data_IF_185438593118
#
_entry.id   IF_185438593118
#
_cell.length_a   1.000
_cell.length_b   1.000
_cell.length_c   1.000
_cell.angle_alpha   90.00
_cell.angle_beta   90.00
_cell.angle_gamma   90.00
#
_symmetry.space_group_name_H-M   'P 1'
#
loop_
_entity.id
_entity.type
_entity.pdbx_description
1 polymer ?
#
# COMPACT_ATOMS: atom_id res chain seq x y z
N UNK A 1 31.48 -18.36 -3.53
CA UNK A 1 30.15 -18.64 -4.16
C UNK A 1 29.06 -19.08 -3.15
N UNK A 2 29.57 -19.82 -2.18
CA UNK A 2 28.99 -20.54 -1.01
C UNK A 2 28.42 -19.91 0.08
N UNK A 3 28.59 -18.51 0.41
CA UNK A 3 27.79 -17.25 1.69
C UNK A 3 27.02 -17.05 1.15
N UNK A 4 26.38 -16.71 0.06
CA UNK A 4 25.62 -15.72 -0.41
C UNK A 4 23.92 -16.93 -0.76
N UNK A 5 24.37 -18.61 -0.92
CA UNK A 5 23.28 -19.31 -0.58
C UNK A 5 23.18 -20.02 0.64
N UNK A 6 23.89 -19.86 1.62
CA UNK A 6 24.13 -19.81 3.21
C UNK A 6 23.02 -18.54 3.59
N UNK A 7 23.34 -17.56 3.82
CA UNK A 7 22.53 -16.72 3.57
C UNK A 7 20.99 -16.70 3.07
N UNK A 8 20.88 -17.09 2.05
CA UNK A 8 19.51 -16.88 1.50
C UNK A 8 19.02 -17.94 2.09
N UNK A 9 19.35 -18.86 2.57
CA UNK A 9 18.65 -20.44 3.09
C UNK A 9 18.39 -20.26 4.80
N UNK A 10 19.67 -19.12 5.29
CA UNK A 10 18.65 -19.14 6.86
C UNK A 10 17.60 -17.73 6.83
N UNK A 11 17.67 -16.80 5.75
CA UNK A 11 16.58 -15.77 5.71
C UNK A 11 15.44 -16.32 5.18
N UNK A 12 15.46 -17.51 4.54
CA UNK A 12 14.13 -17.78 4.41
C UNK A 12 13.29 -19.29 5.06
N UNK A 13 14.32 -19.70 6.08
CA UNK A 13 14.10 -21.04 6.72
C UNK A 13 12.84 -20.77 7.76
N UNK A 14 12.74 -19.35 8.43
CA UNK A 14 11.39 -19.15 9.05
C UNK A 14 10.28 -19.56 7.77
N UNK A 15 10.14 -19.45 6.93
CA UNK A 15 8.74 -19.19 6.49
C UNK A 15 8.50 -20.31 5.64
N UNK A 16 9.74 -21.79 5.13
CA UNK A 16 9.62 -22.87 5.08
C UNK A 16 8.84 -23.35 6.53
N UNK A 17 9.83 -23.26 7.65
CA UNK A 17 9.12 -24.06 8.76
C UNK A 17 7.86 -23.45 9.00
N UNK A 18 7.30 -22.22 8.80
CA UNK A 18 5.90 -21.33 9.53
C UNK A 18 5.09 -22.64 7.95
N UNK A 19 5.48 -23.05 6.98
CA UNK A 19 4.48 -23.50 5.84
C UNK A 19 4.03 -24.71 6.33
N UNK A 20 5.57 -25.49 6.83
CA UNK A 20 5.79 -27.04 7.54
C UNK A 20 4.34 -27.04 8.55
N UNK A 21 4.97 -25.99 10.02
CA UNK A 21 4.03 -25.79 10.88
C UNK A 21 2.77 -25.91 10.27
N UNK A 22 2.35 -25.39 9.51
CA UNK A 22 0.85 -24.87 9.14
C UNK A 22 0.00 -26.41 7.98
N UNK A 23 0.49 -26.92 7.59
CA UNK A 23 0.85 -27.86 6.82
C UNK A 23 0.37 -29.27 8.17
N UNK A 24 1.29 -29.75 8.80
CA UNK A 24 1.35 -30.83 9.75
C UNK A 24 0.36 -30.24 10.87
N UNK A 25 -0.16 -29.17 11.51
CA UNK A 25 -0.92 -28.77 12.20
C UNK A 25 -2.20 -28.82 11.33
N UNK A 26 -2.63 -28.54 10.35
CA UNK A 26 -3.86 -28.92 9.48
C UNK A 26 -3.97 -30.54 9.51
N UNK A 27 -3.02 -31.47 9.37
CA UNK A 27 -3.35 -32.25 8.43
C UNK A 27 -3.38 -33.57 10.20
N UNK A 28 -2.59 -32.70 11.37
CA UNK A 28 -2.75 -33.54 12.24
C UNK A 28 -3.74 -33.72 13.19
N UNK A 29 -4.81 -32.63 12.73
CA UNK A 29 -6.23 -32.92 13.58
C UNK A 29 -5.70 -31.37 14.82
N UNK A 30 -4.97 -30.84 15.08
CA UNK A 30 -4.35 -30.19 16.03
C UNK A 30 -4.96 -28.83 16.02
N UNK A 31 -5.75 -28.48 14.78
CA UNK A 31 -6.18 -27.18 14.07
C UNK A 31 -7.43 -28.15 12.92
N UNK A 32 -9.18 -27.48 13.53
CA UNK A 32 -9.94 -27.75 12.77
C UNK A 32 -9.63 -27.46 11.58
N UNK A 33 -9.62 -28.74 10.07
CA UNK A 33 -9.33 -27.97 8.78
C UNK A 33 -10.33 -27.14 8.09
N UNK A 34 -11.59 -26.53 8.56
CA UNK A 34 -12.50 -25.59 8.58
C UNK A 34 -12.02 -24.25 9.13
N UNK A 35 -11.07 -24.27 10.40
CA UNK A 35 -10.81 -23.22 10.80
C UNK A 35 -9.20 -22.73 9.88
N UNK A 36 -8.56 -23.63 9.81
CA UNK A 36 -7.78 -24.16 8.77
C UNK A 36 -6.95 -25.18 7.66
N UNK A 37 -7.48 -25.09 6.52
CA UNK A 37 -6.94 -26.01 5.77
C UNK A 37 -5.48 -25.97 5.00
N UNK A 38 -5.06 -27.28 5.22
CA UNK A 38 -3.79 -28.07 4.79
C UNK A 38 -3.35 -27.05 3.43
N UNK A 39 -2.35 -26.33 3.45
CA UNK A 39 -1.57 -25.70 2.86
C UNK A 39 -1.53 -26.13 1.16
N UNK A 40 -1.74 -28.00 1.13
CA UNK A 40 -1.71 -28.59 -0.26
C UNK A 40 -2.94 -28.42 -0.85
N UNK A 41 -4.15 -28.36 -0.03
CA UNK A 41 -5.79 -28.00 -0.75
C UNK A 41 -5.89 -26.87 -0.68
N UNK A 42 -5.30 -25.82 -0.39
CA UNK A 42 -5.28 -24.61 -0.52
C UNK A 42 -4.72 -24.09 -2.11
N UNK A 43 -3.26 -24.74 -1.96
CA UNK A 43 -2.37 -24.88 -3.21
C UNK A 43 -3.14 -25.43 -4.42
N UNK A 44 -3.98 -26.44 -4.36
CA UNK A 44 -4.84 -27.02 -5.93
C UNK A 44 -6.17 -25.92 -5.58
N UNK A 45 -6.48 -25.35 -4.88
CA UNK A 45 -8.15 -24.45 -5.14
C UNK A 45 -7.66 -23.04 -5.74
N UNK A 46 -6.30 -22.82 -5.34
CA UNK A 46 -5.19 -21.61 -6.32
C UNK A 46 -5.11 -21.70 -7.36
N UNK A 47 -4.54 -23.14 -8.33
CA UNK A 47 -4.76 -23.74 -9.31
C UNK A 47 -6.20 -23.79 -10.15
N UNK A 48 -7.19 -23.93 -9.54
CA UNK A 48 -8.44 -24.23 -10.06
C UNK A 48 -8.74 -22.70 -10.18
N UNK A 49 -8.80 -21.58 -9.18
CA UNK A 49 -9.02 -20.27 -9.69
C UNK A 49 -8.23 -19.35 -10.70
N UNK A 50 -6.91 -19.81 -10.85
CA UNK A 50 -5.80 -19.33 -11.57
C UNK A 50 -6.69 -20.15 -13.43
N UNK A 51 -7.13 -20.92 -13.15
CA UNK A 51 -7.67 -21.83 -14.55
C UNK A 51 -8.80 -21.32 -14.85
N UNK A 52 -9.62 -20.93 -13.73
CA UNK A 52 -10.97 -20.54 -14.58
C UNK A 52 -10.91 -19.22 -14.64
N UNK A 53 -9.89 -18.41 -14.36
CA UNK A 53 -10.06 -17.06 -14.49
C UNK A 53 -10.25 -16.24 -13.47
N UNK A 54 -10.94 -16.82 -12.45
CA UNK A 54 -11.21 -15.71 -11.05
C UNK A 54 -10.63 -15.03 -10.79
N UNK A 55 -9.09 -15.61 -10.51
CA UNK A 55 -8.40 -15.07 -9.69
C UNK A 55 -7.55 -13.80 -11.10
N UNK A 56 -7.45 -14.19 -11.89
CA UNK A 56 -6.85 -12.95 -12.86
C UNK A 56 -7.93 -11.84 -13.08
N UNK A 57 -9.03 -11.95 -13.35
CA UNK A 57 -10.72 -11.00 -13.38
C UNK A 57 -10.23 -10.22 -12.18
N UNK A 58 -10.85 -10.41 -11.10
CA UNK A 58 -11.25 -10.16 -9.32
C UNK A 58 -9.56 -9.45 -8.93
N UNK A 59 -8.12 -9.92 -9.34
CA UNK A 59 -7.30 -9.37 -9.09
C UNK A 59 -6.82 -8.25 -10.07
N UNK A 60 -7.56 -8.40 -11.57
CA UNK A 60 -6.95 -7.41 -12.16
C UNK A 60 -8.10 -5.96 -12.00
N UNK A 61 -9.39 -6.08 -11.43
CA UNK A 61 -10.12 -4.83 -10.79
C UNK A 61 -9.62 -4.39 -9.08
N UNK A 62 -9.37 -5.63 -8.96
CA UNK A 62 -8.45 -4.68 -7.32
C UNK A 62 -7.24 -4.17 -7.79
N UNK A 63 -6.67 -4.54 -8.72
CA UNK A 63 -4.97 -3.69 -8.71
C UNK A 63 -4.93 -2.30 -9.02
N UNK A 64 -6.27 -2.37 -10.54
CA UNK A 64 -6.45 -1.23 -10.97
C UNK A 64 -6.84 -0.01 -10.17
N UNK A 65 -8.06 -0.35 -9.14
CA UNK A 65 -8.70 0.40 -7.69
C UNK A 65 -7.63 0.51 -6.74
N UNK A 66 -6.58 0.18 -6.40
CA UNK A 66 -5.32 0.45 -5.63
C UNK A 66 -4.57 1.63 -6.47
N UNK A 67 -4.09 0.87 -7.48
CA UNK A 67 -3.24 1.51 -8.84
C UNK A 67 -3.75 3.16 -8.57
N UNK A 68 -5.04 3.41 -9.25
CA UNK A 68 -5.99 4.49 -8.92
C UNK A 68 -5.61 5.68 -8.14
N UNK A 69 -6.23 4.72 -7.17
CA UNK A 69 -6.64 5.31 -5.85
C UNK A 69 -5.04 5.83 -5.35
N UNK A 70 -3.86 5.28 -5.27
CA UNK A 70 -3.07 5.34 -4.87
C UNK A 70 -1.81 6.58 -5.79
N UNK A 71 -2.27 6.33 -6.58
CA UNK A 71 -1.50 7.39 -8.29
C UNK A 71 -2.35 8.81 -7.76
N UNK A 72 -3.39 8.83 -7.25
CA UNK A 72 -4.36 10.15 -6.93
C UNK A 72 -3.56 10.76 -5.91
N UNK A 73 -3.38 9.96 -4.68
CA UNK A 73 -2.81 9.96 -3.36
C UNK A 73 -1.58 10.77 -3.84
N UNK A 74 -0.62 9.90 -4.66
CA UNK A 74 0.70 10.54 -4.58
C UNK A 74 1.38 12.01 -5.05
N UNK A 75 0.26 11.93 -6.56
CA UNK A 75 -0.10 13.41 -6.83
C UNK A 75 -0.68 14.55 -6.49
N UNK A 76 -1.15 14.51 -5.42
CA UNK A 76 -2.26 15.24 -4.69
C UNK A 76 -1.58 15.39 -3.50
N UNK A 77 -1.08 14.37 -2.86
CA UNK A 77 -0.41 14.70 -1.26
C UNK A 77 0.82 15.03 -1.30
N UNK A 78 1.55 14.51 -2.69
CA UNK A 78 3.21 15.48 -2.65
C UNK A 78 2.73 16.58 -2.99
N UNK A 79 1.90 17.07 -3.66
CA UNK A 79 1.50 18.57 -4.19
C UNK A 79 1.13 19.29 -2.83
N UNK A 80 0.29 18.79 -2.23
CA UNK A 80 -0.40 19.44 -0.92
C UNK A 80 0.66 19.38 0.15
N UNK A 81 1.40 18.53 -0.22
CA UNK A 81 2.65 18.54 1.56
C UNK A 81 3.73 19.45 1.26
N UNK A 82 4.37 19.61 -0.27
CA UNK A 82 5.07 20.77 -0.78
C UNK A 82 4.55 21.97 -0.04
N UNK A 83 3.49 22.53 -0.75
CA UNK A 83 2.78 23.41 -0.74
C UNK A 83 2.43 24.02 0.71
N UNK A 84 2.00 23.03 1.58
CA UNK A 84 2.28 23.35 2.79
C UNK A 84 3.56 23.71 3.47
N UNK A 85 4.56 23.23 3.29
CA UNK A 85 5.81 23.38 3.52
C UNK A 85 6.39 24.71 3.29
N UNK A 86 6.28 24.80 1.99
CA UNK A 86 6.77 26.53 1.23
C UNK A 86 5.81 27.07 1.63
N UNK A 87 4.29 27.24 2.00
CA UNK A 87 3.78 28.69 2.07
C UNK A 87 2.82 28.73 3.40
N UNK A 88 3.24 29.33 4.63
CA UNK A 88 2.95 28.87 5.68
C UNK A 88 1.49 29.57 5.89
N UNK A 89 0.59 30.77 5.23
CA UNK A 89 -0.89 30.68 5.30
C UNK A 89 -1.60 29.35 4.66
N UNK A 90 -0.94 28.55 3.81
CA UNK A 90 -1.37 27.23 3.65
C UNK A 90 -1.52 25.95 4.69
N UNK A 91 0.07 26.43 5.02
CA UNK A 91 -0.01 25.31 6.24
C UNK A 91 -0.75 25.58 7.47
N UNK A 92 -0.74 26.81 7.99
CA UNK A 92 -2.17 27.17 9.43
C UNK A 92 -3.71 26.53 9.02
N UNK A 93 -3.91 27.10 7.79
CA UNK A 93 -4.86 26.34 7.36
C UNK A 93 -5.00 25.11 7.28
N UNK A 94 -4.19 24.80 6.65
CA UNK A 94 -4.21 23.14 6.17
C UNK A 94 -4.08 21.78 7.80
N UNK A 95 -2.87 22.40 8.57
CA UNK A 95 -2.73 21.68 9.72
C UNK A 95 -3.69 20.99 10.53
N UNK A 96 -4.82 22.15 11.02
CA UNK A 96 -5.88 21.48 11.56
C UNK A 96 -6.63 20.34 11.37
N UNK A 97 -6.59 20.45 9.80
CA UNK A 97 -7.04 19.24 8.89
C UNK A 97 -6.31 17.73 9.06
N UNK A 98 -5.51 17.94 8.75
CA UNK A 98 -4.25 17.13 8.33
C UNK A 98 -4.56 16.44 10.06
N UNK A 99 -4.44 16.93 11.01
CA UNK A 99 -4.17 16.62 12.43
C UNK A 99 -5.56 16.12 12.71
N UNK A 100 -6.70 16.67 12.63
CA UNK A 100 -7.88 15.87 12.65
C UNK A 100 -8.03 14.65 11.96
N UNK A 101 -7.75 14.33 10.90
CA UNK A 101 -7.79 13.08 9.81
C UNK A 101 -6.93 12.37 10.21
N UNK A 102 -5.48 12.60 11.12
CA UNK A 102 -4.85 11.92 11.33
C UNK A 102 -5.16 10.66 12.16
N UNK A 103 -5.83 10.89 13.11
CA UNK A 103 -6.22 9.36 14.36
C UNK A 103 -7.42 8.77 13.57
N UNK A 104 -8.01 8.96 12.82
CA UNK A 104 -9.40 8.79 12.43
C UNK A 104 -9.44 7.64 11.48
N UNK A 105 -10.05 6.12 11.82
CA UNK A 105 -9.76 5.58 11.66
C UNK A 105 -10.18 5.14 9.94
N UNK A 106 -9.54 5.18 8.85
CA UNK A 106 -9.83 5.23 7.01
C UNK A 106 -11.33 4.00 6.65
N UNK A 107 -11.02 3.03 7.46
CA UNK A 107 -11.87 1.79 7.10
C UNK A 107 -13.54 2.39 7.37
N UNK A 108 -13.70 3.05 8.30
CA UNK A 108 -15.00 3.88 8.79
C UNK A 108 -15.39 4.66 7.93
N UNK A 109 -14.77 5.30 6.21
CA UNK A 109 -15.94 5.80 5.50
C UNK A 109 -15.62 5.10 4.43
N UNK A 110 -15.52 3.60 4.72
CA UNK A 110 -15.96 2.72 3.71
C UNK A 110 -17.55 2.98 3.24
N UNK A 111 -18.48 2.84 4.44
CA UNK A 111 -20.46 3.22 3.74
C UNK A 111 -20.13 4.68 3.65
N UNK A 112 -19.72 5.49 3.64
CA UNK A 112 -19.58 6.88 3.19
C UNK A 112 -19.36 6.96 1.34
N UNK A 113 -18.36 6.59 1.53
CA UNK A 113 -17.61 6.40 -0.13
C UNK A 113 -19.03 5.53 -0.72
N UNK A 114 -19.01 4.43 -0.39
CA UNK A 114 -19.99 3.19 -1.46
C UNK A 114 -21.51 4.76 -0.79
N UNK A 115 -21.57 4.98 -0.15
CA UNK A 115 -23.36 5.87 -0.32
C UNK A 115 -23.02 7.21 -1.56
N UNK A 116 -21.88 7.48 -1.47
CA UNK A 116 -22.03 8.61 -2.11
C UNK A 116 -21.71 8.24 -3.65
N UNK A 117 -21.12 7.30 -4.23
CA UNK A 117 -20.58 6.82 -5.36
C UNK A 117 -20.90 5.32 -5.39
N UNK A 118 -21.67 5.08 -4.93
CA UNK A 118 -22.35 3.52 -5.10
C UNK A 118 -21.32 2.15 -4.83
N UNK A 119 -21.75 1.03 -4.96
CA UNK A 119 -20.56 -0.28 -5.46
C UNK A 119 -19.51 -0.48 -6.53
N UNK A 120 -19.39 0.91 -6.78
CA UNK A 120 -18.71 0.80 -8.13
C UNK A 120 -17.23 1.04 -7.73
N UNK A 121 -16.21 0.94 -8.87
CA UNK A 121 -14.96 1.35 -8.47
C UNK A 121 -14.39 2.53 -8.11
N UNK A 122 -14.96 3.97 -8.06
CA UNK A 122 -15.18 4.66 -7.88
C UNK A 122 -15.24 5.29 -6.51
N UNK A 123 -16.10 4.37 -5.89
CA UNK A 123 -15.91 4.30 -3.97
C UNK A 123 -14.51 4.30 -3.16
N UNK A 124 -14.17 3.02 -4.30
CA UNK A 124 -13.18 2.31 -3.63
C UNK A 124 -11.87 3.12 -3.60
N UNK A 125 -11.80 3.89 -5.11
CA UNK A 125 -11.02 4.86 -5.47
C UNK A 125 -10.86 5.69 -4.40
N UNK A 126 -11.59 6.41 -4.33
CA UNK A 126 -11.71 7.58 -3.69
C UNK A 126 -11.48 7.23 -1.69
N UNK A 127 -12.27 6.13 -1.27
CA UNK A 127 -11.58 5.69 -0.38
C UNK A 127 -9.78 5.72 -0.15
N UNK A 128 -9.20 4.68 -1.14
CA UNK A 128 -7.73 4.73 -0.92
C UNK A 128 -6.87 5.88 -1.04
N UNK A 129 -7.53 6.46 -2.08
CA UNK A 129 -7.15 8.03 -1.98
C UNK A 129 -7.43 8.62 -1.13
N UNK A 130 -8.17 9.12 0.00
CA UNK A 130 -8.79 9.92 1.03
C UNK A 130 -7.76 9.23 2.11
N UNK A 131 -7.36 7.62 2.59
CA UNK A 131 -6.49 7.12 3.46
C UNK A 131 -4.57 7.18 3.40
N UNK A 132 -4.68 7.06 1.62
CA UNK A 132 -3.34 7.10 1.40
C UNK A 132 -2.66 8.63 1.21
N UNK A 133 -3.73 9.36 1.28
CA UNK A 133 -3.22 11.06 0.91
C UNK A 133 -2.41 11.41 2.37
N UNK A 134 -2.85 11.54 3.26
CA UNK A 134 -2.50 11.73 4.19
C UNK A 134 -0.94 11.08 4.90
N UNK A 135 -0.09 10.00 4.84
CA UNK A 135 0.87 9.81 4.84
C UNK A 135 2.22 10.02 3.64
N UNK A 136 1.19 10.72 2.40
CA UNK A 136 1.79 10.99 1.39
C UNK A 136 2.33 12.65 1.63
N UNK A 137 1.27 12.87 1.93
CA UNK A 137 1.37 14.72 2.05
C UNK A 137 2.09 14.78 3.23
N UNK A 138 2.34 14.05 4.60
CA UNK A 138 3.21 14.02 5.34
C UNK A 138 4.41 14.14 5.40
N UNK A 139 4.43 12.79 4.54
CA UNK A 139 6.03 12.58 3.97
C UNK A 139 6.70 13.72 3.22
N UNK A 140 5.53 14.05 2.36
CA UNK A 140 6.60 15.21 1.25
C UNK A 140 6.39 17.02 2.23
N UNK A 141 5.92 17.29 2.72
CA UNK A 141 5.74 17.95 4.31
C UNK A 141 7.12 17.99 5.40
N UNK A 142 7.33 16.89 5.32
CA UNK A 142 8.32 16.79 6.63
C UNK A 142 9.47 16.99 5.79
N UNK A 143 9.85 16.30 4.60
CA UNK A 143 11.06 16.03 3.61
C UNK A 143 11.03 17.50 3.23
N UNK A 144 10.15 18.08 2.51
CA UNK A 144 10.43 19.50 2.25
C UNK A 144 10.68 20.19 3.24
N UNK A 145 10.42 20.41 4.74
CA UNK A 145 10.75 21.00 5.87
C UNK A 145 12.09 21.09 6.25
N UNK A 146 12.50 19.07 5.71
CA UNK A 146 14.27 18.74 6.60
C UNK A 146 14.90 19.63 5.55
N UNK A 147 14.82 20.04 4.10
CA UNK A 147 15.88 20.62 3.78
C UNK A 147 16.90 21.51 4.49
N UNK A 148 18.55 21.27 4.25
CA UNK A 148 19.25 21.46 5.12
C UNK A 148 19.27 23.57 4.72
N UNK A 149 19.22 24.21 5.88
CA UNK A 149 19.19 25.87 5.62
C UNK A 149 20.23 26.31 4.73
N UNK A 150 21.69 25.55 4.86
CA UNK A 150 22.63 25.62 4.08
C UNK A 150 22.55 25.76 2.86
N UNK A 151 21.61 24.78 2.28
CA UNK A 151 21.44 24.54 0.78
C UNK A 151 20.40 25.84 0.59
N UNK A 152 19.73 26.27 1.15
CA UNK A 152 18.69 27.07 1.17
C UNK A 152 19.38 28.40 0.66
N UNK A 153 20.82 29.22 1.64
CA UNK A 153 21.23 29.75 1.78
C UNK A 153 22.00 29.73 0.43
N UNK A 154 22.71 28.94 0.90
CA UNK A 154 23.90 28.99 -1.02
C UNK A 154 22.90 29.41 -2.27
N UNK A 155 22.25 28.64 -2.45
CA UNK A 155 21.12 28.45 -3.20
C UNK A 155 20.68 30.29 -3.63
N UNK A 156 20.63 30.82 -2.53
CA UNK A 156 19.91 32.39 -2.79
C UNK A 156 21.05 33.24 -2.60
N UNK A 157 22.36 32.84 -2.22
CA UNK A 157 23.59 33.53 -2.41
C UNK A 157 24.02 33.57 -3.72
N UNK A 158 23.64 32.16 -4.73
CA UNK A 158 24.02 32.18 -5.97
C UNK A 158 23.06 32.78 -6.85
N UNK A 159 22.03 33.76 -6.24
CA UNK A 159 21.13 34.66 -7.27
C UNK A 159 19.45 33.74 -7.48
N UNK A 160 19.08 32.63 -6.96
CA UNK A 160 18.60 31.65 -7.09
C UNK A 160 16.97 32.75 -6.45
N UNK A 161 16.08 32.85 -7.55
CA UNK A 161 14.66 33.18 -7.24
C UNK A 161 13.95 32.11 -6.13
N UNK A 162 12.70 32.24 -5.68
CA UNK A 162 11.89 31.45 -4.90
C UNK A 162 11.41 30.26 -5.42
N UNK A 163 11.41 30.16 -7.09
CA UNK A 163 10.57 29.25 -7.43
C UNK A 163 11.73 28.14 -7.80
N UNK A 164 13.10 28.87 -8.31
CA UNK A 164 14.19 27.90 -8.82
C UNK A 164 14.32 27.13 -7.24
N UNK A 165 14.64 27.76 -6.48
CA UNK A 165 15.02 27.16 -4.64
C UNK A 165 13.82 26.47 -4.94
N UNK A 166 12.79 26.41 -5.05
CA UNK A 166 11.70 25.23 -4.72
C UNK A 166 11.76 23.86 -5.53
N UNK A 167 12.54 24.05 -6.63
CA UNK A 167 12.87 23.06 -7.42
C UNK A 167 13.96 21.95 -7.50
N UNK A 168 14.88 22.91 -7.19
CA UNK A 168 16.80 22.54 -7.57
C UNK A 168 17.09 22.48 -6.11
N UNK A 169 16.12 22.74 -4.54
CA UNK A 169 16.37 22.42 -3.57
C UNK A 169 15.59 21.29 -2.46
N UNK A 170 14.11 22.32 -2.74
CA UNK A 170 13.26 21.47 -1.73
C UNK A 170 12.45 20.38 -2.39
N UNK A 171 12.57 20.14 -3.29
CA UNK A 171 11.91 19.37 -4.17
C UNK A 171 12.94 17.95 -4.30
N UNK A 172 14.22 18.00 -4.44
CA UNK A 172 15.34 17.20 -4.43
C UNK A 172 15.44 16.77 -2.57
N UNK A 173 15.19 17.56 -2.52
CA UNK A 173 15.68 17.19 -0.29
C UNK A 173 14.38 16.85 -0.04
N UNK A 174 13.28 16.81 -0.02
CA UNK A 174 11.99 16.05 -0.38
C UNK A 174 11.68 14.91 -0.72
N UNK A 175 12.60 14.24 -1.47
CA UNK A 175 12.16 12.93 -2.18
C UNK A 175 12.14 11.77 -1.40
N UNK A 176 13.46 11.86 -0.19
CA UNK A 176 13.61 10.78 0.64
C UNK A 176 12.12 10.39 1.54
N UNK A 177 11.80 11.53 2.27
CA UNK A 177 11.10 11.34 3.10
C UNK A 177 9.34 10.87 2.25
N UNK A 178 9.15 11.69 1.15
CA UNK A 178 8.00 11.48 0.17
C UNK A 178 8.40 10.35 -0.09
N UNK A 179 9.15 9.44 -0.44
CA UNK A 179 9.42 8.04 -0.94
C UNK A 179 8.79 7.29 0.36
N UNK A 180 9.24 7.61 1.36
CA UNK A 180 8.55 6.51 2.58
C UNK A 180 7.47 7.24 3.14
N UNK A 181 6.52 7.92 2.56
CA UNK A 181 5.11 8.20 2.83
C UNK A 181 4.35 7.78 1.67
N UNK A 182 4.83 7.31 0.71
CA UNK A 182 4.16 6.55 -0.31
C UNK A 182 4.64 5.28 -0.11
N UNK A 183 5.55 4.44 0.48
CA UNK A 183 5.78 3.24 0.75
C UNK A 183 4.68 2.86 1.91
N UNK A 184 4.89 3.90 2.52
CA UNK A 184 3.21 3.66 4.03
C UNK A 184 2.25 3.50 2.86
N UNK A 185 1.21 4.57 2.28
CA UNK A 185 0.59 4.99 1.64
C UNK A 185 0.72 3.61 0.65
N UNK A 186 1.25 2.72 0.01
CA UNK A 186 1.25 1.50 -0.68
C UNK A 186 0.52 0.32 0.10
N UNK A 187 1.07 0.26 1.47
CA UNK A 187 0.56 -0.73 2.33
C UNK A 187 -0.77 -0.14 2.79
N UNK A 188 -0.93 0.49 3.57
CA UNK A 188 -2.87 1.05 3.18
C UNK A 188 -3.35 0.88 2.19
N UNK A 189 -3.01 1.00 0.70
CA UNK A 189 -3.83 0.90 -0.21
C UNK A 189 -4.24 -0.35 -0.18
N UNK A 190 -3.31 -1.65 0.11
CA UNK A 190 -4.14 -3.10 0.00
C UNK A 190 -4.91 -3.12 0.97
N UNK A 191 -4.66 -2.77 2.65
CA UNK A 191 -5.71 -2.90 3.52
C UNK A 191 -6.80 -2.19 3.04
N UNK A 192 -6.97 -1.25 2.43
CA UNK A 192 -8.36 -0.24 2.38
C UNK A 192 -9.09 -1.05 1.40
N UNK A 193 -7.97 -1.32 0.64
CA UNK A 193 -8.81 -2.21 -1.27
C UNK A 193 -9.76 -3.35 -0.67
N UNK A 194 -8.84 -4.42 0.21
CA UNK A 194 -9.58 -5.44 0.54
C UNK A 194 -10.65 -5.36 1.67
N UNK A 195 -10.68 -4.30 2.42
CA UNK A 195 -11.65 -4.16 3.15
C UNK A 195 -12.60 -3.78 2.70
N UNK A 196 -12.60 -3.07 1.77
CA UNK A 196 -13.57 -2.52 0.93
C UNK A 196 -14.08 -2.94 -0.19
N UNK A 197 -13.88 -4.20 -0.55
CA UNK A 197 -14.28 -5.21 -1.39
C UNK A 197 -14.98 -5.75 -0.56
N UNK A 198 -14.46 -6.50 0.51
CA UNK A 198 -15.33 -7.23 1.22
C UNK A 198 -16.27 -7.02 1.78
N UNK A 199 -16.97 -5.75 2.39
CA UNK A 199 -18.01 -4.96 2.73
C UNK A 199 -18.85 -4.45 1.58
N UNK A 200 -18.42 -4.06 0.67
CA UNK A 200 -19.36 -3.13 -0.66
C UNK A 200 -18.78 -3.18 -1.87
N UNK A 201 -18.33 -4.62 -2.64
CA UNK A 201 -18.03 -4.88 -4.23
C UNK A 201 -19.11 -6.04 -4.63
N UNK A 202 -18.96 -5.86 -5.73
CA UNK A 202 -19.43 -7.23 -6.45
C UNK A 202 -18.64 -7.77 -7.26
N UNK A 203 -16.94 -7.48 -7.16
CA UNK A 203 -16.27 -8.12 -7.92
C UNK A 203 -14.74 -7.79 -7.28
N UNK A 204 -13.05 -8.34 -7.19
CA UNK A 204 -12.50 -8.22 -7.11
C UNK A 204 -11.99 -9.31 -5.52
N UNK A 205 -10.72 -9.17 -5.45
CA UNK A 205 -10.15 -10.09 -4.44
C UNK A 205 -11.17 -10.16 -2.83
N UNK A 206 -11.25 -9.01 -2.90
CA UNK A 206 -11.70 -9.00 -1.60
C UNK A 206 -13.48 -9.62 -1.14
N UNK A 207 -14.02 -8.99 -2.56
CA UNK A 207 -14.94 -9.68 -2.66
C UNK A 207 -15.36 -10.76 -2.88
N UNK A 208 -14.32 -11.46 -3.70
CA UNK A 208 -13.63 -13.25 -3.54
C UNK A 208 -14.04 -13.71 -2.62
N UNK A 209 -12.91 -13.38 -1.42
CA UNK A 209 -12.56 -13.78 -0.06
C UNK A 209 -13.63 -13.85 0.64
N UNK A 210 -14.82 -12.73 0.63
CA UNK A 210 -16.01 -12.66 1.63
C UNK A 210 -16.96 -13.91 0.61
N UNK A 211 -17.01 -14.02 -0.46
CA UNK A 211 -17.80 -15.52 -1.00
C UNK A 211 -17.41 -16.15 -1.02
N UNK A 212 -16.48 -16.77 -0.98
CA UNK A 212 -16.00 -18.17 -0.89
C UNK A 212 -15.88 -18.06 0.88
N UNK A 213 -15.52 -17.31 1.10
CA UNK A 213 -16.43 -17.77 3.20
C UNK A 213 -17.09 -18.05 3.67
N UNK A 214 -18.35 -16.99 2.94
CA UNK A 214 -19.71 -17.24 3.36
C UNK A 214 -20.33 -18.67 2.51
N UNK A 215 -19.81 -19.33 1.38
CA UNK A 215 -20.08 -20.46 0.45
C UNK A 215 -19.57 -21.59 1.35
N UNK A 216 -18.50 -21.89 2.59
CA UNK A 216 -18.10 -22.59 3.32
C UNK A 216 -16.49 -22.97 2.60
N UNK A 217 -16.39 -22.80 1.17
CA UNK A 217 -15.05 -23.17 0.64
C UNK A 217 -13.67 -22.40 1.01
N UNK A 218 -13.27 -22.82 2.14
CA UNK A 218 -12.10 -22.51 2.70
C UNK A 218 -10.68 -22.25 2.17
N UNK A 219 -10.73 -23.32 1.97
CA UNK A 219 -9.65 -23.50 0.69
C UNK A 219 -9.27 -22.54 0.11
N UNK A 220 -10.59 -22.09 -0.81
CA UNK A 220 -10.29 -21.33 -1.78
C UNK A 220 -10.00 -19.63 -1.09
N UNK A 221 -10.92 -19.55 -0.54
CA UNK A 221 -10.76 -18.35 0.36
C UNK A 221 -9.11 -18.25 0.49
N UNK A 222 -8.56 -19.38 1.48
CA UNK A 222 -7.04 -19.13 1.52
C UNK A 222 -6.15 -19.04 0.72
N UNK A 223 -6.67 -19.67 -0.61
CA UNK A 223 -5.74 -19.11 -2.02
C UNK A 223 -5.96 -18.25 -2.14
N UNK A 224 -7.12 -16.78 -1.85
CA UNK A 224 -7.43 -15.35 -2.38
C UNK A 224 -6.66 -15.06 -1.80
N UNK A 225 -6.38 -15.34 -0.34
CA UNK A 225 -5.85 -14.19 0.75
C UNK A 225 -4.57 -14.16 0.84
N UNK A 226 -3.73 -15.81 0.14
CA UNK A 226 -1.89 -15.69 0.09
C UNK A 226 -1.99 -14.87 -1.37
N UNK A 227 -2.96 -14.90 -2.18
CA UNK A 227 -2.51 -14.02 -3.76
C UNK A 227 -2.77 -12.48 -3.05
N UNK A 228 -3.67 -12.21 -2.27
CA UNK A 228 -3.48 -10.62 -1.80
C UNK A 228 -1.90 -10.36 -1.31
N UNK A 229 -2.06 -11.36 -0.35
CA UNK A 229 -0.73 -10.97 0.54
C UNK A 229 0.86 -10.89 -0.53
N UNK A 230 0.63 -11.90 -1.36
CA UNK A 230 1.71 -12.35 -2.58
C UNK A 230 2.02 -10.83 -3.49
N UNK A 231 0.60 -10.19 -3.98
CA UNK A 231 0.75 -9.30 -4.47
C UNK A 231 1.30 -7.59 -3.77
N UNK A 232 0.73 -7.82 -2.48
CA UNK A 232 1.22 -6.73 -1.24
C UNK A 232 2.82 -6.53 -0.93
N UNK A 233 3.14 -8.04 -1.50
CA UNK A 233 4.71 -8.10 -1.04
C UNK A 233 5.28 -8.29 -2.17
N UNK A 234 5.06 -8.24 -3.50
CA UNK A 234 5.74 -8.37 -4.66
C UNK A 234 5.50 -6.49 -4.54
N UNK A 235 4.71 -5.85 -4.93
CA UNK A 235 4.26 -4.31 -5.06
C UNK A 235 5.40 -3.40 -3.86
N UNK A 236 5.77 -4.34 -2.91
CA UNK A 236 6.50 -3.80 -1.80
C UNK A 236 7.98 -3.85 -2.47
N UNK A 237 8.33 -5.45 -2.90
CA UNK A 237 9.83 -5.23 -3.70
C UNK A 237 9.45 -4.61 -5.00
N UNK A 238 8.79 -4.46 -5.49
CA UNK A 238 9.27 -3.27 -6.89
C UNK A 238 9.14 -2.37 -6.71
N UNK A 239 8.48 -1.52 -5.41
CA UNK A 239 8.67 -0.36 -4.95
C UNK A 239 9.96 0.06 -4.56
N UNK A 240 10.74 -0.88 -3.35
CA UNK A 240 11.98 -0.57 -2.97
C UNK A 240 12.98 -0.70 -3.65
N UNK A 241 12.78 -1.12 -4.96
CA UNK A 241 13.65 -1.14 -5.96
C UNK A 241 14.06 -0.28 -6.62
N UNK A 242 12.69 0.39 -7.90
CA UNK A 242 12.16 1.59 -7.55
C UNK A 242 13.18 3.16 -6.59
N UNK A 243 13.06 3.09 -5.61
CA UNK A 243 12.82 3.82 -4.39
C UNK A 243 14.69 3.92 -4.68
N UNK A 244 14.87 2.67 -4.21
CA UNK A 244 17.41 2.43 -4.33
C UNK A 244 17.27 3.38 -5.94
N UNK A 245 16.42 3.09 -6.71
CA UNK A 245 17.26 3.68 -8.15
C UNK A 245 17.02 5.26 -7.79
N UNK A 246 16.01 5.51 -7.20
CA UNK A 246 15.59 6.76 -7.38
C UNK A 246 16.41 8.00 -6.19
N UNK A 247 16.89 7.42 -5.43
CA UNK A 247 17.90 7.58 -4.26
C UNK A 247 19.18 7.48 -4.27
N UNK A 248 19.52 6.69 -5.70
CA UNK A 248 21.65 6.78 -5.98
C UNK A 248 22.14 7.63 -5.30
N UNK A 249 22.26 9.54 -5.74
CA UNK A 249 22.74 10.00 -5.02
C UNK A 249 22.51 10.48 -3.50
N UNK A 250 22.28 9.37 -3.23
CA UNK A 250 22.49 10.07 -1.58
C UNK A 250 23.67 8.64 -0.82
N UNK A 251 23.96 7.45 -1.75
CA UNK A 251 24.22 6.60 -1.75
C UNK A 251 26.03 6.88 -1.86
#
# INVERSE_FOLDING_TARGET
MGGGMKAALVRYLPLVLLALAWEVGARTGLVSTLALPPLSTVAAAWIELLKDGELITNGAASLWRAGAGLFLSIVIGAALGIVMAWWRPVNVLLSPLVEMFYPMPKSALIPVTALWLGFGDASKILLIFLGCMLPVTLGAFNGARSSEQALVWSARSMGANRLRMLWDVVVPSALPELLNGIRTALALSFILLVSSELIAAREGLGYLIGFLGASGTYDAMFAVVLTVALLGFVADRIYLVLMQRMLRWQA
#
